data_IF_318091869735
#
_entry.id   IF_318091869735
#
_cell.length_a   1.000
_cell.length_b   1.000
_cell.length_c   1.000
_cell.angle_alpha   90.00
_cell.angle_beta   90.00
_cell.angle_gamma   90.00
#
_symmetry.space_group_name_H-M   'P 1'
#
loop_
_entity.id
_entity.type
_entity.pdbx_description
1 polymer ?
#
# COMPACT_ATOMS: atom_id res chain seq x y z
N UNK A 1 19.90 -3.91 10.30
CA UNK A 1 20.35 -3.65 8.87
C UNK A 1 20.59 -4.22 7.85
N UNK A 2 21.52 -5.71 7.70
CA UNK A 2 21.75 -6.42 7.16
C UNK A 2 20.61 -6.70 6.56
N UNK A 3 19.97 -7.08 7.81
CA UNK A 3 18.65 -8.27 7.95
C UNK A 3 17.64 -7.23 6.64
N UNK A 4 17.25 -5.97 7.43
CA UNK A 4 16.36 -5.44 6.04
C UNK A 4 16.99 -5.39 4.98
N UNK A 5 17.54 -5.15 4.56
CA UNK A 5 18.18 -4.89 3.51
C UNK A 5 18.56 -6.19 2.54
N UNK A 6 18.73 -7.34 3.01
CA UNK A 6 18.06 -8.53 2.69
C UNK A 6 17.17 -9.09 2.30
N UNK A 7 16.17 -8.32 3.26
CA UNK A 7 14.14 -8.41 2.90
C UNK A 7 14.22 -7.75 1.65
N UNK A 8 14.71 -6.66 1.55
CA UNK A 8 14.28 -5.69 0.46
C UNK A 8 14.43 -6.44 -0.90
N UNK A 9 15.93 -6.37 -0.66
CA UNK A 9 16.36 -7.24 -1.88
C UNK A 9 15.52 -8.21 -2.39
N UNK A 10 14.92 -9.54 -1.43
CA UNK A 10 14.52 -10.41 -1.95
C UNK A 10 12.82 -10.28 -2.63
N UNK A 11 12.37 -8.76 -2.08
CA UNK A 11 10.99 -8.07 -2.52
C UNK A 11 11.39 -7.64 -3.91
N UNK A 12 12.40 -7.13 -3.73
CA UNK A 12 12.57 -6.41 -5.61
C UNK A 12 12.68 -7.31 -6.19
N UNK A 13 13.64 -8.32 -5.78
CA UNK A 13 13.90 -9.55 -6.85
C UNK A 13 11.93 -10.08 -7.69
N UNK A 14 11.23 -10.25 -6.78
CA UNK A 14 10.25 -10.88 -6.78
C UNK A 14 9.17 -9.80 -7.46
N UNK A 15 9.04 -8.59 -6.51
CA UNK A 15 8.41 -7.78 -7.26
C UNK A 15 9.08 -6.31 -8.12
N UNK A 16 9.37 -6.63 -9.50
CA UNK A 16 10.10 -5.29 -9.97
C UNK A 16 9.05 -4.75 -10.02
N UNK A 17 9.74 -2.94 -9.97
CA UNK A 17 8.81 -1.96 -10.02
C UNK A 17 8.64 -1.72 -8.21
N UNK A 18 8.99 -2.23 -7.68
CA UNK A 18 8.67 -1.80 -6.33
C UNK A 18 9.47 -0.59 -5.62
N UNK A 19 10.33 -0.79 -6.13
CA UNK A 19 11.04 0.82 -6.10
C UNK A 19 10.25 1.93 -6.28
N UNK A 20 9.59 2.40 -7.25
CA UNK A 20 8.21 3.06 -7.92
C UNK A 20 7.72 3.31 -6.46
N UNK A 21 7.13 2.73 -5.62
CA UNK A 21 6.54 2.45 -4.61
C UNK A 21 7.48 3.38 -3.14
N UNK A 22 8.47 3.11 -3.27
CA UNK A 22 9.40 3.79 -2.49
C UNK A 22 10.28 5.15 -2.60
N UNK A 23 9.93 5.27 -3.75
CA UNK A 23 10.13 6.90 -4.29
C UNK A 23 8.73 8.03 -4.16
N UNK A 24 7.23 7.29 -4.19
CA UNK A 24 6.40 7.54 -4.38
C UNK A 24 6.10 8.21 -2.53
N UNK A 25 6.54 7.09 -1.91
CA UNK A 25 6.18 7.08 -0.80
C UNK A 25 7.54 7.98 -0.09
N UNK A 26 8.66 8.74 -0.57
CA UNK A 26 9.85 9.41 -0.59
C UNK A 26 10.46 8.51 0.83
N UNK A 27 11.09 7.40 0.80
CA UNK A 27 11.44 6.47 1.69
C UNK A 27 12.62 6.01 1.09
N UNK A 28 13.33 6.28 -0.31
CA UNK A 28 14.17 5.81 -1.30
C UNK A 28 15.54 5.64 -0.62
N UNK A 29 15.79 6.60 0.33
CA UNK A 29 17.25 6.26 1.06
C UNK A 29 17.23 5.64 2.68
N UNK A 30 15.68 5.25 3.23
CA UNK A 30 15.16 4.74 4.28
C UNK A 30 14.94 2.97 4.25
N UNK A 31 16.15 2.11 4.24
CA UNK A 31 16.15 0.81 4.36
C UNK A 31 14.96 0.36 5.53
N UNK A 32 14.94 0.75 6.28
CA UNK A 32 14.09 0.60 7.23
C UNK A 32 12.50 0.60 7.23
N UNK A 33 12.52 2.02 6.53
CA UNK A 33 11.02 2.27 6.03
C UNK A 33 10.71 1.46 4.52
N UNK A 34 11.84 1.10 3.67
CA UNK A 34 11.50 0.48 3.19
C UNK A 34 10.83 -1.58 3.66
N UNK A 35 11.29 -1.57 4.54
CA UNK A 35 11.11 -3.11 4.91
C UNK A 35 9.54 -2.95 5.37
N UNK A 36 9.15 -2.04 6.39
CA UNK A 36 8.16 -1.72 6.37
C UNK A 36 7.04 -2.05 5.62
N UNK A 37 7.58 -0.91 4.42
CA UNK A 37 6.59 -0.75 3.02
C UNK A 37 6.48 -2.16 2.45
N UNK A 38 7.70 -2.86 2.22
CA UNK A 38 7.87 -3.93 2.22
C UNK A 38 6.59 -5.45 2.49
N UNK A 39 6.44 -4.68 3.85
CA UNK A 39 5.96 -6.11 4.53
C UNK A 39 4.59 -5.76 4.19
N UNK A 40 4.06 -4.40 4.19
CA UNK A 40 2.65 -4.27 4.09
C UNK A 40 2.14 -4.71 2.71
N UNK A 41 2.81 -3.98 2.21
CA UNK A 41 2.83 -4.61 0.76
C UNK A 41 2.43 -5.86 0.28
N UNK A 42 3.28 -6.75 0.92
CA UNK A 42 3.11 -8.67 0.65
C UNK A 42 1.81 -8.55 1.18
N UNK A 43 1.25 -8.68 2.90
CA UNK A 43 0.02 -8.58 3.26
C UNK A 43 -1.53 -8.36 2.51
N UNK A 44 -1.00 -7.07 1.65
CA UNK A 44 -2.15 -6.69 0.63
C UNK A 44 -2.65 -7.46 -0.18
N UNK A 45 -3.91 -7.92 -0.51
CA UNK A 45 -4.50 -8.50 -1.31
C UNK A 45 -4.78 -7.53 -2.59
N UNK A 46 -4.37 -7.42 -3.56
CA UNK A 46 -4.85 -6.27 -4.63
C UNK A 46 -5.99 -6.53 -5.02
N UNK A 47 -6.93 -7.83 -5.17
CA UNK A 47 -7.66 -7.83 -5.27
C UNK A 47 -9.15 -7.95 -4.46
N UNK A 48 -8.34 -7.28 -3.42
CA UNK A 48 -9.71 -6.60 -2.57
C UNK A 48 -9.57 -5.09 -1.97
N UNK A 49 -11.17 -4.73 -2.04
CA UNK A 49 -10.87 -3.23 -1.40
C UNK A 49 -9.98 -3.33 -0.10
N UNK A 50 -9.12 -1.47 -0.44
CA UNK A 50 -8.69 -1.47 0.84
C UNK A 50 -9.46 -1.50 1.90
N UNK A 51 -10.87 -1.67 1.77
CA UNK A 51 -11.25 -1.25 3.16
C UNK A 51 -11.27 -2.75 4.11
N UNK A 52 -11.24 -3.64 3.04
CA UNK A 52 -10.75 -4.86 4.25
C UNK A 52 -9.12 -5.15 4.58
N UNK A 53 -8.24 -4.60 4.15
CA UNK A 53 -7.48 -4.15 4.38
C UNK A 53 -6.94 -3.25 5.73
N UNK A 54 -7.63 -2.10 5.53
CA UNK A 54 -8.45 -1.11 6.90
C UNK A 54 -8.97 -1.60 8.16
N UNK A 55 -9.49 -3.11 7.91
CA UNK A 55 -9.73 -4.24 8.87
C UNK A 55 -8.42 -4.78 9.30
N UNK A 56 -8.09 -5.70 8.69
CA UNK A 56 -6.54 -6.32 8.84
C UNK A 56 -5.89 -5.30 9.48
N UNK A 57 -5.82 -4.39 9.44
CA UNK A 57 -4.65 -3.26 9.92
C UNK A 57 -5.58 -2.82 11.60
N UNK A 58 -6.48 -3.04 11.61
CA UNK A 58 -7.46 -2.79 13.04
C UNK A 58 -7.76 -1.44 12.42
N UNK A 59 -7.81 -0.86 11.54
CA UNK A 59 -8.11 1.13 11.53
C UNK A 59 -9.48 1.33 11.54
N UNK A 60 -10.22 0.52 12.60
CA UNK A 60 -11.92 0.99 13.17
C UNK A 60 -12.22 2.39 13.22
N UNK A 61 -12.84 2.87 12.58
CA UNK A 61 -13.58 4.69 13.05
C UNK A 61 -14.33 4.79 14.12
N UNK A 62 -15.20 3.90 14.12
CA UNK A 62 -16.15 3.58 15.50
C UNK A 62 -16.10 2.31 16.13
N UNK A 63 -16.58 2.49 17.83
CA UNK A 63 -16.42 1.37 18.01
C UNK A 63 -17.48 0.00 17.64
N UNK A 64 -18.34 0.86 17.23
CA UNK A 64 -19.65 -0.39 17.20
C UNK A 64 -19.30 -0.65 15.70
N UNK A 65 -18.55 -1.53 14.66
CA UNK A 65 -18.27 -1.99 13.30
C UNK A 65 -18.59 -3.78 14.03
N UNK A 66 -19.56 -4.30 13.96
CA UNK A 66 -19.77 -4.92 14.30
C UNK A 66 -18.28 -6.28 14.19
N UNK A 67 -18.16 -7.18 15.09
CA UNK A 67 -17.42 -8.08 15.66
C UNK A 67 -17.54 -9.44 14.47
N UNK A 68 -17.52 -9.16 13.30
CA UNK A 68 -17.76 -10.05 12.16
C UNK A 68 -15.91 -10.21 11.89
N UNK A 69 -14.98 -11.25 12.58
CA UNK A 69 -14.32 -12.44 12.29
C UNK A 69 -12.97 -11.26 12.43
N UNK A 70 -12.15 -9.76 12.20
CA UNK A 70 -11.54 -9.45 12.20
C UNK A 70 -10.39 -10.39 12.75
N UNK A 71 -9.67 -10.78 11.30
CA UNK A 71 -8.21 -11.54 11.44
C UNK A 71 -7.28 -10.21 11.83
N UNK A 72 -7.43 -9.53 13.22
CA UNK A 72 -6.54 -8.65 13.36
C UNK A 72 -4.68 -9.00 13.27
N UNK A 73 -4.02 -8.91 12.36
CA UNK A 73 -2.83 -9.24 11.71
C UNK A 73 -1.86 -8.25 12.37
N UNK A 74 -1.53 -8.78 13.58
CA UNK A 74 -0.76 -7.65 14.60
C UNK A 74 0.59 -7.11 13.89
N UNK A 75 1.05 -7.72 13.08
CA UNK A 75 2.49 -7.87 12.24
C UNK A 75 2.11 -6.71 10.87
N UNK A 76 0.97 -6.59 10.35
CA UNK A 76 0.21 -5.84 9.25
C UNK A 76 0.31 -4.40 9.92
N UNK A 77 -0.61 -4.43 11.13
CA UNK A 77 -1.11 -3.36 12.07
C UNK A 77 0.74 -2.67 12.30
N UNK A 78 1.63 -3.38 12.91
CA UNK A 78 2.85 -2.70 13.88
C UNK A 78 3.70 -1.87 12.47
N UNK A 79 3.56 -3.15 10.90
CA UNK A 79 4.33 -2.37 10.12
C UNK A 79 3.78 -1.30 9.39
N UNK A 80 2.61 -1.05 9.11
CA UNK A 80 2.03 0.64 9.09
C UNK A 80 1.87 1.56 9.80
N UNK A 81 2.02 1.37 11.29
CA UNK A 81 2.16 2.00 12.29
C UNK A 81 3.81 2.54 12.06
N UNK A 82 4.60 1.59 11.90
CA UNK A 82 5.42 2.40 11.76
C UNK A 82 6.21 3.07 10.42
N UNK A 83 5.88 2.57 9.30
CA UNK A 83 5.73 3.29 7.75
C UNK A 83 5.32 4.57 7.89
N UNK A 84 4.35 4.30 9.00
CA UNK A 84 3.46 6.14 8.71
C UNK A 84 4.34 6.67 9.18
N UNK A 85 4.72 6.49 10.52
CA UNK A 85 5.42 7.38 11.66
C UNK A 85 6.77 7.86 10.50
N UNK A 86 7.62 6.97 9.58
CA UNK A 86 8.81 7.79 8.96
C UNK A 86 7.73 8.24 7.62
N UNK A 87 7.21 8.03 7.44
CA UNK A 87 6.78 8.45 5.85
C UNK A 87 6.04 10.05 6.24
N UNK A 88 5.73 10.14 7.83
CA UNK A 88 5.19 11.69 8.08
C UNK A 88 5.72 12.34 8.98
N UNK A 89 6.87 11.73 9.54
CA UNK A 89 8.04 12.29 10.52
C UNK A 89 7.57 12.24 11.57
N UNK A 90 5.92 11.74 11.97
CA UNK A 90 5.53 11.83 13.19
C UNK A 90 5.57 10.50 14.11
N UNK A 91 5.91 10.92 15.86
CA UNK A 91 5.70 9.96 16.39
C UNK A 91 3.82 9.70 16.80
N UNK A 92 3.94 8.33 16.64
CA UNK A 92 2.62 7.80 16.75
C UNK A 92 1.76 7.92 18.30
N UNK A 93 2.69 8.11 19.39
CA UNK A 93 2.06 8.09 20.71
C UNK A 93 2.09 9.74 21.21
N UNK A 94 2.23 10.60 19.96
CA UNK A 94 2.30 12.24 20.31
C UNK A 94 1.16 12.60 19.53
N UNK A 95 0.95 11.77 18.17
CA UNK A 95 -0.06 12.52 17.21
C UNK A 95 -1.43 11.90 17.31
N UNK A 96 -1.78 11.29 18.68
CA UNK A 96 -2.91 10.24 18.12
C UNK A 96 -4.37 11.04 17.45
N UNK A 97 -4.49 12.15 17.35
CA UNK A 97 -5.13 13.08 16.79
C UNK A 97 -5.02 12.93 15.20
N UNK A 98 -5.20 12.25 14.30
CA UNK A 98 -5.33 12.55 13.35
C UNK A 98 -4.09 11.24 12.30
N UNK A 99 -3.34 10.76 13.13
CA UNK A 99 -2.38 9.50 13.05
C UNK A 99 -3.23 8.06 11.82
N UNK A 100 -4.24 8.32 12.79
CA UNK A 100 -5.22 7.39 11.87
C UNK A 100 -5.59 7.39 10.42
N UNK A 101 -5.90 8.42 10.58
CA UNK A 101 -5.87 9.16 8.61
C UNK A 101 -4.58 9.11 7.77
N UNK A 102 -3.64 9.11 8.30
CA UNK A 102 -2.33 9.43 7.96
C UNK A 102 -1.75 7.68 7.48
N UNK A 103 -2.29 6.89 8.39
CA UNK A 103 -1.87 5.46 8.11
C UNK A 103 -2.98 4.90 7.05
N UNK A 104 -4.11 5.17 6.84
CA UNK A 104 -5.38 5.27 5.93
C UNK A 104 -4.41 5.86 4.80
N UNK A 105 -4.16 6.78 4.48
CA UNK A 105 -3.47 7.49 3.28
C UNK A 105 -2.09 6.98 2.90
N UNK A 106 -1.62 6.46 3.62
CA UNK A 106 -0.29 5.04 3.37
C UNK A 106 -0.87 3.84 3.10
N UNK A 107 -2.12 3.56 3.75
CA UNK A 107 -2.29 2.00 3.27
C UNK A 107 -3.19 2.25 1.34
N UNK A 108 -4.33 3.55 1.64
CA UNK A 108 -4.73 3.25 0.14
C UNK A 108 -3.30 3.56 -0.99
N UNK A 109 -2.41 4.55 -0.65
CA UNK A 109 -1.38 4.74 -1.61
C UNK A 109 -0.88 3.58 -1.84
N UNK A 110 -0.63 2.66 -1.19
CA UNK A 110 0.41 1.57 -0.95
C UNK A 110 -0.07 0.12 -2.16
N UNK A 111 -1.50 0.23 -1.97
CA UNK A 111 -2.97 -0.80 -2.39
C UNK A 111 -3.35 -0.53 -3.70
N UNK A 112 -2.99 0.82 -3.87
CA UNK A 112 -3.38 1.25 -5.28
C UNK A 112 -2.24 1.30 -6.09
N UNK A 113 -0.89 1.20 -5.55
CA UNK A 113 0.58 0.80 -6.33
C UNK A 113 0.34 -0.71 -6.44
N UNK A 114 0.40 -1.49 -5.75
CA UNK A 114 -0.04 -2.92 -6.29
C UNK A 114 -0.88 -3.42 -6.54
N UNK A 115 -1.68 -2.58 -7.07
CA UNK A 115 -3.25 -2.77 -7.63
C UNK A 115 -2.70 -2.46 -9.26
N UNK A 116 -2.00 -1.24 -9.16
CA UNK A 116 -0.91 -1.15 -11.13
C UNK A 116 0.07 -1.74 -10.92
N UNK A 117 0.65 -2.50 -10.20
CA UNK A 117 2.14 -2.87 -10.77
C UNK A 117 1.53 -4.26 -11.20
N UNK A 118 0.42 -4.73 -10.19
CA UNK A 118 0.12 -6.44 -10.31
C UNK A 118 -0.90 -6.80 -11.24
N UNK A 119 -1.54 -5.46 -11.23
CA UNK A 119 -3.08 -5.95 -12.02
C UNK A 119 -2.55 -5.50 -13.61
N UNK A 120 -1.57 -4.63 -14.22
CA UNK A 120 -1.61 -3.37 -15.12
C UNK A 120 -2.90 -3.00 -14.84
N UNK A 121 -2.27 -1.98 -15.58
CA UNK A 121 -4.75 -0.98 -15.76
C UNK A 121 -5.36 -1.74 -16.50
N UNK A 122 -5.84 -2.19 -16.13
CA UNK A 122 -7.34 -3.29 -16.88
C UNK A 122 -8.47 -2.45 -16.57
N UNK A 123 -9.25 -2.33 -17.65
CA UNK A 123 -9.39 -2.63 -18.79
C UNK A 123 -10.10 -1.29 -20.16
N UNK A 124 -9.25 0.16 -19.18
CA UNK A 124 -9.52 1.26 -20.60
C UNK A 124 -8.34 1.30 -20.81
N UNK A 125 -7.20 0.25 -21.34
CA UNK A 125 -5.82 0.83 -22.22
C UNK A 125 -6.01 0.77 -23.65
N UNK A 126 -7.19 -0.02 -23.81
CA UNK A 126 -7.57 -0.41 -25.50
C UNK A 126 -8.88 0.55 -25.86
N UNK A 127 -9.34 1.78 -25.21
CA UNK A 127 -10.32 3.07 -25.88
C UNK A 127 -9.56 3.84 -26.57
N UNK A 128 -8.26 3.89 -26.85
CA UNK A 128 -7.54 5.03 -27.51
C UNK A 128 -7.27 4.22 -29.52
N UNK A 129 -7.68 2.87 -29.11
CA UNK A 129 -7.37 2.12 -30.76
C UNK A 129 -8.56 2.08 -31.76
N UNK A 130 -9.81 2.48 -31.13
CA UNK A 130 -10.88 1.54 -31.98
C UNK A 130 -11.67 3.22 -32.59
N UNK A 131 -11.49 4.28 -32.21
CA UNK A 131 -12.05 5.34 -32.84
C UNK A 131 -11.28 5.92 -34.45
N UNK A 132 -9.97 5.78 -34.26
CA UNK A 132 -9.89 5.83 -35.44
C UNK A 132 -9.82 5.31 -36.67
N UNK A 133 -10.36 4.13 -36.76
CA UNK A 133 -10.83 2.96 -38.05
C UNK A 133 -12.46 3.03 -38.43
N UNK A 134 -12.96 4.18 -37.99
CA UNK A 134 -14.43 3.86 -37.98
C UNK A 134 -15.16 5.54 -38.97
N UNK A 135 -14.16 6.45 -39.22
CA UNK A 135 -14.45 7.86 -39.66
C UNK A 135 -13.18 8.04 -40.79
N UNK A 136 -13.14 7.26 -41.45
CA UNK A 136 -12.09 7.38 -42.71
C UNK A 136 -12.55 6.47 -43.79
N UNK A 137 -13.46 6.01 -44.06
CA UNK A 137 -14.09 5.34 -45.14
C UNK A 137 -15.41 5.72 -45.27
N UNK A 138 -15.93 6.37 -46.31
CA UNK A 138 -16.62 6.98 -47.03
C UNK A 138 -16.77 8.43 -47.65
#
# INVERSE_FOLDING_TARGET
>A
MAEALAFVDIVRTNYPGIDGLFTELNIADDVIAKAYCAEVFLELDERRSPHRARNLAGLRWNDDEDDEELLRDGEFSFALNQLTAKVFGVNPQLARKGFRKKEWKTLVKIHSFKRRLLMGSGPDASAGETRARVLGGY
#
